data_IF_092336435627
#
_entry.id   IF_092336435627
#
_cell.length_a   1.000
_cell.length_b   1.000
_cell.length_c   1.000
_cell.angle_alpha   90.00
_cell.angle_beta   90.00
_cell.angle_gamma   90.00
#
_symmetry.space_group_name_H-M   'P 1'
#
loop_
_entity.id
_entity.type
_entity.pdbx_description
1 polymer ?
#
# COMPACT_ATOMS: atom_id res chain seq x y z
N UNK A 1 -29.07 13.88 4.90
CA UNK A 1 -28.34 14.48 5.87
C UNK A 1 -27.12 14.47 6.10
N UNK A 2 -26.15 14.08 5.73
CA UNK A 2 -25.50 15.83 4.66
C UNK A 2 -25.19 16.45 5.88
N UNK A 3 -23.64 16.37 6.61
CA UNK A 3 -23.13 16.95 6.14
C UNK A 3 -21.39 16.53 6.27
N UNK A 4 -20.70 16.41 5.66
CA UNK A 4 -18.83 17.26 5.71
C UNK A 4 -18.23 16.56 7.16
N UNK A 5 -17.23 15.62 7.06
CA UNK A 5 -15.77 16.22 7.10
C UNK A 5 -14.69 15.64 6.15
N UNK A 6 -14.82 16.77 5.67
CA UNK A 6 -13.23 16.58 4.54
C UNK A 6 -12.55 16.71 5.33
N UNK A 7 -11.59 15.48 6.18
CA UNK A 7 -10.69 15.41 6.69
C UNK A 7 -9.59 14.86 5.50
N UNK A 8 -8.75 15.98 5.35
CA UNK A 8 -7.33 15.90 4.42
C UNK A 8 -6.47 15.58 4.83
N UNK A 9 -6.51 15.16 6.31
CA UNK A 9 -5.71 14.20 7.02
C UNK A 9 -4.96 12.96 6.33
N UNK A 10 -3.80 13.19 6.55
CA UNK A 10 -2.75 12.20 5.77
C UNK A 10 -2.98 11.14 7.55
N UNK A 11 -4.25 10.36 8.07
CA UNK A 11 -4.19 9.45 8.16
C UNK A 11 -3.56 8.40 8.10
N UNK A 12 -2.84 7.72 7.87
CA UNK A 12 -1.91 6.25 7.42
C UNK A 12 -3.02 5.36 8.07
N UNK A 13 -4.32 5.47 7.12
CA UNK A 13 -5.50 4.12 7.39
C UNK A 13 -4.63 2.56 7.30
N UNK A 14 -4.47 2.19 7.97
CA UNK A 14 -3.75 0.90 7.67
C UNK A 14 -4.32 0.41 6.26
N UNK A 15 -3.41 0.13 5.40
CA UNK A 15 -4.28 -0.39 4.22
C UNK A 15 -4.81 -1.78 3.99
N UNK A 16 -6.10 -2.12 3.96
CA UNK A 16 -6.98 -3.04 4.08
C UNK A 16 -6.14 -3.76 3.05
N UNK A 17 -6.73 -5.24 3.89
CA UNK A 17 -5.66 -6.17 3.29
C UNK A 17 -6.78 -6.33 1.60
N UNK A 18 -7.66 -5.78 1.45
CA UNK A 18 -8.15 -5.80 0.07
C UNK A 18 -6.82 -4.86 -0.51
N UNK A 19 -6.58 -3.76 -0.08
CA UNK A 19 -5.73 -2.70 -1.16
C UNK A 19 -4.52 -3.63 -1.07
N UNK A 20 -4.03 -3.97 -0.52
CA UNK A 20 -2.94 -5.46 -0.83
C UNK A 20 -3.08 -5.98 -2.16
N UNK A 21 -4.49 -6.68 -2.54
CA UNK A 21 -4.33 -7.33 -3.08
C UNK A 21 -4.79 -6.75 -4.43
N UNK A 22 -5.47 -5.34 -4.19
CA UNK A 22 -6.04 -4.74 -5.50
C UNK A 22 -4.70 -3.94 -6.01
N UNK A 23 -3.50 -4.24 -5.33
CA UNK A 23 -2.15 -3.42 -5.91
C UNK A 23 -1.37 -4.26 -6.33
N UNK A 24 -1.36 -5.69 -5.95
CA UNK A 24 -1.24 -7.08 -6.19
C UNK A 24 -1.86 -7.67 -7.81
N UNK A 25 -3.27 -6.89 -7.81
CA UNK A 25 -3.50 -7.55 -9.29
C UNK A 25 -3.68 -6.50 -10.19
N UNK A 26 -2.49 -5.68 -9.70
CA UNK A 26 -2.20 -4.30 -11.11
C UNK A 26 -1.40 -4.78 -12.51
N UNK A 27 -1.74 -4.06 -13.24
CA UNK A 27 -0.75 -4.53 -14.53
C UNK A 27 0.19 -4.55 -14.55
N UNK A 28 1.61 -5.19 -14.19
CA UNK A 28 2.86 -4.88 -14.21
C UNK A 28 3.72 -6.28 -15.09
N UNK A 29 4.60 -6.11 -14.99
CA UNK A 29 5.89 -7.13 -15.60
C UNK A 29 6.01 -8.26 -14.02
N UNK A 30 5.96 -9.31 -14.11
CA UNK A 30 6.39 -10.14 -13.16
C UNK A 30 7.77 -9.72 -12.54
N UNK A 31 8.47 -9.79 -12.70
CA UNK A 31 9.83 -9.37 -11.99
C UNK A 31 9.82 -8.00 -11.25
N UNK A 32 9.25 -6.47 -12.12
CA UNK A 32 8.57 -5.77 -11.22
C UNK A 32 7.96 -6.14 -10.29
N UNK A 33 6.94 -6.65 -10.18
CA UNK A 33 6.36 -7.08 -9.50
C UNK A 33 6.55 -8.03 -8.04
N UNK A 34 7.39 -9.03 -8.46
CA UNK A 34 8.17 -9.49 -7.38
C UNK A 34 9.20 -8.29 -6.90
N UNK A 35 10.09 -7.73 -7.24
CA UNK A 35 10.92 -6.69 -6.96
C UNK A 35 10.61 -5.86 -5.93
N UNK A 36 9.45 -5.17 -6.38
CA UNK A 36 8.54 -4.49 -5.52
C UNK A 36 7.70 -4.99 -4.34
N UNK A 37 7.19 -5.92 -4.52
CA UNK A 37 6.72 -7.14 -3.52
C UNK A 37 7.70 -7.06 -2.57
N UNK A 38 8.83 -7.79 -2.69
CA UNK A 38 10.19 -7.97 -1.57
C UNK A 38 10.57 -6.64 -0.70
N UNK A 39 10.61 -5.71 -1.66
CA UNK A 39 11.56 -4.15 -1.19
C UNK A 39 10.23 -3.73 -0.40
N UNK A 40 9.43 -4.01 -0.48
CA UNK A 40 8.21 -3.09 0.32
C UNK A 40 7.89 -4.03 1.69
N UNK A 41 8.18 -5.62 1.61
CA UNK A 41 7.87 -5.67 2.89
C UNK A 41 9.24 -5.83 3.80
N UNK A 42 10.43 -5.79 3.03
CA UNK A 42 11.62 -5.62 3.57
C UNK A 42 10.98 -4.39 4.21
N UNK A 43 11.17 -3.45 3.91
CA UNK A 43 11.11 -2.06 4.89
C UNK A 43 10.02 -1.77 5.41
N UNK A 44 8.98 -3.01 5.59
CA UNK A 44 8.00 -3.04 6.44
C UNK A 44 8.52 -3.54 7.58
N UNK A 45 9.31 -4.60 6.83
CA UNK A 45 9.79 -5.43 8.31
C UNK A 45 11.02 -4.87 9.08
N UNK A 46 12.08 -3.82 8.46
CA UNK A 46 12.88 -3.24 8.67
C UNK A 46 12.30 -1.79 9.73
N UNK A 47 11.39 -1.14 9.06
CA UNK A 47 10.91 0.17 9.88
C UNK A 47 9.65 0.07 10.83
N UNK A 48 9.10 -1.43 10.60
CA UNK A 48 7.83 -1.78 11.87
C UNK A 48 6.58 -1.20 11.48
N UNK A 49 6.31 -0.71 10.06
CA UNK A 49 5.56 0.48 9.10
C UNK A 49 4.40 -0.72 8.20
N UNK A 50 3.32 -0.25 8.17
CA UNK A 50 2.42 -1.06 7.97
C UNK A 50 2.28 -1.15 6.11
N UNK A 51 2.68 -0.29 5.67
CA UNK A 51 3.49 0.05 3.94
C UNK A 51 4.21 1.30 4.01
N UNK A 52 5.19 0.99 3.12
CA UNK A 52 6.50 1.83 2.70
C UNK A 52 6.92 1.84 1.12
N UNK A 53 6.84 2.86 0.85
CA UNK A 53 6.48 3.01 -0.74
C UNK A 53 5.27 3.91 -0.97
N UNK A 54 4.64 3.56 -2.26
CA UNK A 54 3.91 4.78 -3.31
C UNK A 54 2.57 3.65 -2.75
N UNK A 55 1.71 4.33 -2.32
CA UNK A 55 0.71 3.51 -2.34
C UNK A 55 -0.03 3.30 -3.76
N UNK A 56 -0.53 1.99 -3.90
CA UNK A 56 -0.65 1.45 -5.08
C UNK A 56 0.40 0.31 -5.92
N UNK A 57 1.42 0.40 -5.04
CA UNK A 57 2.52 -0.21 -5.01
C UNK A 57 2.19 -1.66 -4.17
N UNK A 58 2.87 -3.01 -4.78
CA UNK A 58 2.97 -4.36 -4.61
C UNK A 58 3.53 -4.60 -3.06
N UNK A 59 3.13 -5.03 -1.77
CA UNK A 59 3.58 -5.28 -1.24
C UNK A 59 3.45 -3.61 0.49
N UNK A 60 2.42 -2.81 -0.43
CA UNK A 60 1.47 -1.66 0.35
C UNK A 60 0.00 -2.34 -0.33
#
# INVERSE_FOLDING_TARGET
MVDIMDDHSHKRQRPAIRAFFTNLSGPMPFGKKLSLLIKNNASKIKNRQDCCGHPGEPGC
#
